data_IF_207425646142
#
_entry.id   IF_207425646142
#
_cell.length_a   1.000
_cell.length_b   1.000
_cell.length_c   1.000
_cell.angle_alpha   90.00
_cell.angle_beta   90.00
_cell.angle_gamma   90.00
#
_symmetry.space_group_name_H-M   'P 1'
#
loop_
_entity.id
_entity.type
_entity.pdbx_description
1 polymer ?
#
# COMPACT_ATOMS: atom_id res chain seq x y z
N UNK A 1 13.31 -5.98 -23.45
CA UNK A 1 13.24 -6.45 -22.40
C UNK A 1 14.20 -6.76 -21.14
N UNK A 2 15.39 -6.69 -21.46
CA UNK A 2 16.14 -6.89 -20.45
C UNK A 2 16.48 -5.11 -19.64
N UNK A 3 16.75 -4.80 -20.20
CA UNK A 3 16.59 -3.10 -20.07
C UNK A 3 15.29 -2.59 -18.91
N UNK A 4 14.48 -3.14 -19.22
CA UNK A 4 13.13 -2.93 -18.45
C UNK A 4 13.33 -4.08 -17.15
N UNK A 5 14.06 -4.70 -17.25
CA UNK A 5 14.06 -5.66 -15.86
C UNK A 5 14.89 -4.66 -14.93
N UNK A 6 16.19 -4.46 -15.72
CA UNK A 6 17.30 -3.35 -14.91
C UNK A 6 17.09 -2.33 -14.39
N UNK A 7 15.58 -1.62 -14.93
CA UNK A 7 15.27 -0.06 -14.72
C UNK A 7 15.42 -0.37 -12.88
N UNK A 8 14.40 -1.38 -12.37
CA UNK A 8 14.30 -1.41 -11.02
C UNK A 8 14.92 -1.14 -10.18
N UNK A 9 15.18 -0.51 -9.89
CA UNK A 9 16.50 -0.51 -8.58
C UNK A 9 16.93 -1.63 -7.58
N UNK A 10 15.39 -2.22 -6.55
CA UNK A 10 15.72 -3.77 -6.20
C UNK A 10 15.78 -4.84 -7.14
N UNK A 11 16.12 -4.70 -8.50
CA UNK A 11 16.29 -6.30 -9.56
C UNK A 11 17.53 -5.99 -9.61
N UNK A 12 18.37 -4.56 -9.84
CA UNK A 12 19.62 -4.04 -9.81
C UNK A 12 20.47 -4.60 -8.18
N UNK A 13 19.39 -4.57 -7.24
CA UNK A 13 20.46 -4.89 -5.72
C UNK A 13 20.33 -6.29 -5.27
N UNK A 14 19.33 -7.48 -6.09
CA UNK A 14 19.77 -8.25 -5.99
C UNK A 14 20.41 -8.95 -6.54
N UNK A 15 20.54 -8.22 -8.09
CA UNK A 15 21.75 -9.03 -8.96
C UNK A 15 23.36 -8.19 -8.09
N UNK A 16 22.82 -7.38 -7.85
CA UNK A 16 24.89 -7.28 -6.65
C UNK A 16 24.82 -8.02 -5.44
N UNK A 17 24.17 -8.46 -4.63
CA UNK A 17 23.52 -9.65 -3.50
C UNK A 17 23.74 -10.66 -4.24
N UNK A 18 23.27 -11.31 -4.85
CA UNK A 18 23.43 -12.61 -5.62
C UNK A 18 25.07 -12.73 -6.31
N UNK A 19 25.73 -11.51 -6.74
CA UNK A 19 27.04 -12.20 -7.25
C UNK A 19 27.93 -12.01 -5.81
N UNK A 20 27.38 -11.76 -4.60
CA UNK A 20 28.74 -11.76 -3.60
C UNK A 20 28.57 -13.44 -3.22
N UNK A 21 27.29 -13.69 -3.28
CA UNK A 21 26.85 -16.06 -3.23
C UNK A 21 25.68 -16.00 -3.27
N UNK A 22 25.70 -17.21 -3.13
CA UNK A 22 24.44 -18.30 -3.49
C UNK A 22 23.69 -17.89 -2.36
N UNK A 23 22.35 -17.12 -2.44
CA UNK A 23 20.98 -16.64 -1.18
C UNK A 23 20.21 -17.12 -1.29
N UNK A 24 19.58 -18.03 -0.11
CA UNK A 24 18.18 -18.11 -0.15
C UNK A 24 17.34 -16.99 0.16
N UNK A 25 16.04 -17.30 -0.50
CA UNK A 25 14.82 -16.60 -0.55
C UNK A 25 14.95 -14.99 1.16
N UNK A 26 15.09 -16.01 2.52
CA UNK A 26 14.94 -15.20 3.20
C UNK A 26 16.30 -14.06 4.04
N UNK A 27 17.85 -14.86 3.03
CA UNK A 27 18.71 -14.12 3.04
C UNK A 27 18.61 -13.09 2.03
N UNK A 28 18.13 -12.97 1.08
CA UNK A 28 17.92 -11.52 0.19
C UNK A 28 16.97 -10.59 0.66
N UNK A 29 15.80 -11.10 1.51
CA UNK A 29 14.78 -10.25 1.85
C UNK A 29 15.69 -9.42 3.26
N UNK A 30 16.29 -10.09 4.31
CA UNK A 30 17.14 -9.80 4.85
C UNK A 30 17.73 -8.67 4.68
N UNK A 31 19.32 -8.91 3.76
CA UNK A 31 20.40 -8.33 2.92
C UNK A 31 19.63 -6.96 2.72
N UNK A 32 18.95 -7.06 1.52
CA UNK A 32 17.92 -5.82 1.13
C UNK A 32 17.08 -5.08 1.74
N UNK A 33 16.69 -5.02 3.20
CA UNK A 33 15.31 -4.94 3.97
C UNK A 33 14.45 -4.69 3.41
N UNK A 34 13.87 -5.84 2.74
CA UNK A 34 12.61 -5.79 2.45
C UNK A 34 11.63 -5.96 3.41
N UNK A 35 10.74 -5.52 3.25
CA UNK A 35 9.48 -5.97 4.57
C UNK A 35 8.41 -7.06 3.91
N UNK A 36 7.93 -6.52 2.83
CA UNK A 36 6.79 -7.62 2.54
C UNK A 36 7.49 -8.42 1.18
N UNK A 37 7.14 -9.73 1.82
CA UNK A 37 7.84 -10.84 0.97
C UNK A 37 7.63 -11.22 -0.60
N UNK A 38 6.16 -10.59 -0.59
CA UNK A 38 4.94 -10.28 -2.00
C UNK A 38 5.87 -9.45 -2.89
N UNK A 39 6.36 -8.46 -2.39
CA UNK A 39 7.55 -8.19 -3.50
C UNK A 39 8.73 -8.13 -3.73
N UNK A 40 9.33 -8.96 -2.94
CA UNK A 40 10.69 -9.79 -3.42
C UNK A 40 10.02 -11.05 -4.54
N UNK A 41 9.07 -11.44 -3.97
CA UNK A 41 8.27 -12.93 -4.98
C UNK A 41 8.01 -12.21 -6.47
N UNK A 42 7.42 -10.97 -6.50
CA UNK A 42 7.27 -10.38 -7.62
C UNK A 42 8.45 -10.41 -8.33
N UNK A 43 9.43 -9.41 -7.89
CA UNK A 43 10.57 -9.20 -8.69
C UNK A 43 11.72 -10.29 -8.79
N UNK A 44 11.67 -11.56 -8.28
CA UNK A 44 12.14 -12.93 -8.98
C UNK A 44 11.27 -13.74 -9.80
N UNK A 45 9.83 -13.68 -9.63
CA UNK A 45 9.68 -14.43 -10.36
C UNK A 45 9.37 -13.39 -12.15
N UNK A 46 9.41 -12.19 -11.74
CA UNK A 46 10.04 -11.13 -13.41
C UNK A 46 11.45 -11.09 -13.84
N UNK A 47 12.36 -11.26 -13.04
CA UNK A 47 13.54 -12.09 -13.19
C UNK A 47 13.96 -13.57 -13.44
N UNK A 48 13.31 -14.51 -13.65
CA UNK A 48 12.81 -15.92 -14.03
C UNK A 48 14.08 -16.22 -14.22
N UNK A 49 14.25 -17.51 -14.95
CA UNK A 49 15.24 -18.27 -15.20
C UNK A 49 16.15 -17.59 -16.29
N UNK A 50 15.64 -16.16 -16.57
CA UNK A 50 16.22 -15.13 -17.79
C UNK A 50 17.65 -15.00 -16.70
N UNK A 51 17.85 -14.11 -15.81
CA UNK A 51 18.67 -13.70 -15.01
C UNK A 51 19.02 -14.65 -13.83
N UNK A 52 18.63 -15.67 -12.98
CA UNK A 52 18.49 -16.48 -11.85
C UNK A 52 17.93 -17.51 -12.39
N UNK A 53 18.61 -18.63 -11.34
CA UNK A 53 18.68 -19.56 -11.35
C UNK A 53 18.89 -20.42 -10.20
N UNK A 54 17.76 -21.43 -9.34
CA UNK A 54 18.46 -22.32 -8.07
C UNK A 54 19.63 -22.97 -8.26
N UNK A 55 20.14 -23.28 -7.52
CA UNK A 55 21.23 -24.17 -7.27
C UNK A 55 20.96 -25.33 -6.59
N UNK A 56 21.42 -26.69 -6.32
CA UNK A 56 20.99 -27.82 -5.54
C UNK A 56 20.41 -27.84 -4.35
N UNK A 57 21.38 -26.58 -3.85
CA UNK A 57 20.08 -26.30 -2.14
C UNK A 57 19.23 -25.75 -2.40
N UNK A 58 18.62 -25.35 -3.59
CA UNK A 58 17.49 -24.36 -3.89
C UNK A 58 17.68 -22.71 -3.51
N UNK A 59 18.84 -22.36 -3.39
CA UNK A 59 19.34 -21.19 -3.07
C UNK A 59 19.39 -20.31 -4.38
N UNK A 60 18.90 -19.13 -4.82
CA UNK A 60 19.18 -18.46 -5.78
C UNK A 60 20.67 -18.56 -6.41
N UNK A 61 21.44 -18.02 -7.68
CA UNK A 61 22.12 -17.78 -8.21
C UNK A 61 21.89 -17.08 -9.16
N UNK A 62 22.87 -16.27 -10.14
CA UNK A 62 23.52 -15.67 -11.15
C UNK A 62 23.40 -17.29 -12.22
N UNK A 63 22.49 -16.60 -13.23
CA UNK A 63 22.84 -17.29 -14.49
C UNK A 63 23.98 -16.51 -15.53
N UNK A 64 24.39 -17.21 -16.97
CA UNK A 64 25.39 -16.49 -17.39
C UNK A 64 24.87 -15.18 -17.95
N UNK A 65 23.06 -14.95 -18.43
CA UNK A 65 22.76 -13.47 -18.43
C UNK A 65 23.11 -12.67 -17.85
N UNK A 66 22.52 -12.92 -16.36
CA UNK A 66 22.68 -12.34 -15.06
C UNK A 66 23.67 -11.82 -14.72
N UNK A 67 25.00 -13.05 -14.86
CA UNK A 67 26.12 -12.39 -14.97
C UNK A 67 26.66 -10.99 -15.55
N UNK A 68 26.21 -11.51 -17.31
CA UNK A 68 26.42 -10.36 -17.79
C UNK A 68 25.71 -9.07 -17.35
N UNK A 69 24.58 -8.58 -17.39
CA UNK A 69 23.62 -8.14 -16.81
C UNK A 69 24.63 -7.11 -15.61
N UNK A 70 25.10 -7.94 -14.75
CA UNK A 70 25.79 -7.35 -13.65
C UNK A 70 26.77 -6.51 -14.28
N UNK A 71 27.81 -6.96 -15.04
CA UNK A 71 28.69 -6.45 -15.53
C UNK A 71 28.30 -4.56 -16.40
N UNK A 72 27.41 -5.17 -16.92
CA UNK A 72 26.67 -3.75 -17.69
C UNK A 72 26.36 -2.95 -16.58
N UNK A 73 25.63 -3.09 -15.44
CA UNK A 73 25.06 -2.62 -14.04
C UNK A 73 26.39 -1.98 -13.49
N UNK A 74 27.57 -2.37 -13.28
CA UNK A 74 28.87 -1.82 -12.72
C UNK A 74 29.31 -1.30 -13.83
N UNK A 75 29.78 -1.08 -14.94
CA UNK A 75 30.35 -0.58 -16.02
C UNK A 75 29.34 0.73 -16.23
N UNK A 76 27.90 1.23 -15.99
CA UNK A 76 27.68 2.21 -15.33
C UNK A 76 27.81 3.02 -14.81
N UNK A 77 28.02 3.95 -14.78
CA UNK A 77 28.11 4.86 -13.34
C UNK A 77 26.72 4.90 -12.58
N UNK A 78 26.39 4.59 -11.78
CA UNK A 78 24.97 4.35 -11.45
C UNK A 78 25.14 5.56 -10.20
N UNK A 79 24.33 6.81 -10.28
CA UNK A 79 23.22 7.00 -8.69
C UNK A 79 22.88 6.45 -7.79
N UNK A 80 23.26 6.48 -6.88
CA UNK A 80 23.12 5.60 -6.17
C UNK A 80 21.67 5.14 -5.31
N UNK A 81 21.10 4.55 -6.52
CA UNK A 81 19.51 3.67 -6.54
C UNK A 81 19.41 2.79 -5.72
N UNK A 82 20.17 1.85 -5.12
CA UNK A 82 19.84 1.15 -3.76
C UNK A 82 19.23 1.85 -2.75
N UNK A 83 19.79 3.32 -2.10
CA UNK A 83 19.13 4.34 -1.16
C UNK A 83 18.15 4.61 -1.57
N UNK A 84 17.21 4.84 -3.03
CA UNK A 84 16.04 5.64 -3.26
C UNK A 84 14.58 4.17 -2.97
N UNK A 85 15.23 3.17 -3.07
CA UNK A 85 14.14 1.75 -2.92
C UNK A 85 14.31 1.57 -1.51
N UNK A 86 14.74 1.76 -0.79
CA UNK A 86 14.90 1.52 1.29
C UNK A 86 14.26 3.23 1.40
N UNK A 87 14.50 4.42 1.13
CA UNK A 87 13.68 5.39 1.38
C UNK A 87 12.50 5.50 1.11
N UNK A 88 12.58 4.76 -0.24
CA UNK A 88 10.50 4.70 -0.92
C UNK A 88 9.85 3.62 0.00
N UNK A 89 10.57 2.70 0.54
CA UNK A 89 10.39 1.57 1.94
C UNK A 89 9.06 1.95 2.72
N UNK A 90 10.64 3.17 3.56
CA UNK A 90 10.70 3.66 4.45
C UNK A 90 9.09 4.80 4.46
N UNK A 91 9.22 5.73 3.59
CA UNK A 91 8.50 6.39 3.39
C UNK A 91 6.75 5.78 3.22
N UNK A 92 6.21 5.03 2.68
CA UNK A 92 5.34 4.06 2.48
C UNK A 92 5.08 3.36 4.02
N UNK A 93 5.71 2.50 4.49
CA UNK A 93 5.77 2.96 6.42
C UNK A 93 5.23 3.74 7.01
N UNK A 94 5.71 4.68 6.98
CA UNK A 94 5.52 6.24 7.90
C UNK A 94 4.15 6.42 7.53
N UNK A 95 3.87 6.29 6.04
CA UNK A 95 2.40 7.04 5.91
C UNK A 95 1.30 6.13 5.98
N UNK A 96 1.73 4.84 6.02
CA UNK A 96 0.81 3.79 6.72
C UNK A 96 0.23 3.68 8.31
N UNK A 97 1.45 4.29 8.68
CA UNK A 97 1.41 4.13 10.50
C UNK A 97 0.51 5.31 10.51
N UNK A 98 0.84 6.33 9.41
CA UNK A 98 0.07 7.64 9.84
C UNK A 98 -0.88 7.49 9.52
N UNK A 99 -2.11 7.00 8.80
CA UNK A 99 -3.28 6.36 8.25
C UNK A 99 -3.96 5.68 9.31
N UNK A 100 -3.25 5.07 10.05
CA UNK A 100 -3.53 4.06 11.09
C UNK A 100 -3.60 4.76 12.03
N UNK A 101 -2.81 5.58 12.61
CA UNK A 101 -2.91 6.35 13.48
C UNK A 101 -4.42 7.16 13.75
N UNK A 102 -4.72 7.65 12.67
CA UNK A 102 -5.98 8.86 11.96
C UNK A 102 -6.72 7.77 12.04
N UNK A 103 -7.18 6.63 11.67
CA UNK A 103 -8.42 5.72 11.82
C UNK A 103 -8.65 5.16 13.03
N UNK A 104 -7.90 5.17 14.39
CA UNK A 104 -8.23 4.81 15.69
C UNK A 104 -8.69 6.17 16.11
N UNK A 105 -8.24 6.99 15.91
CA UNK A 105 -8.87 8.01 16.22
C UNK A 105 -10.32 8.94 15.69
N UNK A 106 -10.45 8.33 14.39
CA UNK A 106 -11.92 9.04 13.74
C UNK A 106 -12.97 8.23 14.16
N UNK A 107 -12.55 6.61 13.99
CA UNK A 107 -13.47 5.34 14.33
C UNK A 107 -14.76 6.25 15.66
N UNK A 108 -13.91 6.24 17.06
CA UNK A 108 -14.17 6.63 17.61
C UNK A 108 -14.94 7.93 17.92
N UNK A 109 -14.91 8.71 17.34
CA UNK A 109 -15.45 10.36 17.22
C UNK A 109 -16.86 9.75 16.33
N UNK A 110 -16.67 8.80 15.07
CA UNK A 110 -18.08 9.05 14.30
C UNK A 110 -18.96 8.21 15.50
N UNK A 111 -18.48 7.49 15.99
CA UNK A 111 -19.47 6.39 17.61
C UNK A 111 -19.93 7.27 18.55
N UNK A 112 -18.99 8.57 19.29
CA UNK A 112 -19.57 9.53 19.97
C UNK A 112 -20.37 10.75 19.20
N UNK A 113 -20.23 11.38 18.00
CA UNK A 113 -21.36 11.91 17.08
C UNK A 113 -22.50 11.06 17.24
N UNK A 114 -22.47 9.65 17.31
CA UNK A 114 -23.85 9.07 16.86
C UNK A 114 -24.71 8.82 17.88
N UNK A 115 -24.32 9.15 19.35
CA UNK A 115 -24.79 8.55 20.17
C UNK A 115 -24.90 10.53 20.91
N UNK A 116 -24.18 11.32 20.41
CA UNK A 116 -24.97 12.67 20.63
C UNK A 116 -26.08 12.90 19.98
N UNK A 117 -26.30 12.50 18.66
CA UNK A 117 -27.38 12.77 17.68
C UNK A 117 -28.54 12.12 18.24
N UNK A 118 -28.55 10.74 18.44
CA UNK A 118 -29.41 9.78 19.29
C UNK A 118 -29.90 10.76 20.68
N UNK A 119 -29.19 11.15 21.60
CA UNK A 119 -29.70 12.05 22.77
C UNK A 119 -30.38 13.11 22.35
N UNK A 120 -30.25 13.72 21.38
CA UNK A 120 -30.63 15.10 20.58
C UNK A 120 -32.08 14.96 20.21
N UNK A 121 -31.80 13.84 19.69
CA UNK A 121 -33.53 13.34 18.68
C UNK A 121 -34.43 13.01 20.09
N UNK A 122 -34.07 12.10 20.78
CA UNK A 122 -34.28 11.25 21.88
C UNK A 122 -35.60 13.16 22.69
N UNK A 123 -34.30 14.08 23.13
CA UNK A 123 -34.81 15.35 23.79
C UNK A 123 -36.04 16.00 23.25
N UNK A 124 -35.90 16.74 21.66
CA UNK A 124 -36.25 16.55 21.02
C UNK A 124 -37.58 16.05 21.26
N UNK A 125 -38.13 14.87 20.86
CA UNK A 125 -39.21 14.31 21.39
C UNK A 125 -40.00 14.46 22.16
N UNK A 126 -39.26 14.63 23.48
CA UNK A 126 -39.58 14.74 24.49
C UNK A 126 -40.29 15.93 25.10
N UNK A 127 -39.66 16.70 24.19
CA UNK A 127 -39.97 18.27 24.17
C UNK A 127 -41.31 18.94 22.85
N UNK A 128 -41.68 18.29 21.98
CA UNK A 128 -42.29 18.43 21.19
C UNK A 128 -41.96 18.92 19.80
N UNK A 129 -40.32 18.99 20.03
CA UNK A 129 -39.63 19.55 18.95
C UNK A 129 -39.43 19.26 17.62
N UNK A 130 -39.86 17.87 17.70
CA UNK A 130 -39.16 17.21 16.94
C UNK A 130 -40.04 17.38 15.27
N UNK A 131 -39.03 17.48 14.31
CA UNK A 131 -39.88 18.21 13.04
C UNK A 131 -40.88 16.99 12.57
N UNK A 132 -41.89 17.58 11.73
CA UNK A 132 -43.17 16.67 10.85
C UNK A 132 -42.28 15.67 10.24
N UNK A 133 -42.98 14.77 9.84
CA UNK A 133 -42.37 13.80 9.00
C UNK A 133 -42.42 14.59 7.20
N UNK A 134 -41.09 14.09 6.54
CA UNK A 134 -41.38 14.44 5.60
C UNK A 134 -42.92 14.35 4.44
N UNK A 135 -43.44 13.21 4.75
CA UNK A 135 -44.73 13.75 4.21
C UNK A 135 -46.03 14.41 5.39
N UNK A 136 -45.86 14.36 6.10
CA UNK A 136 -46.72 15.64 6.88
C UNK A 136 -46.14 17.34 6.31
N UNK A 137 -44.99 17.33 5.94
CA UNK A 137 -44.40 18.92 5.41
C UNK A 137 -45.08 19.05 3.72
N UNK A 138 -45.27 17.54 3.03
CA UNK A 138 -45.70 17.67 1.76
C UNK A 138 -47.15 18.35 1.68
N UNK A 139 -47.89 17.17 2.49
CA UNK A 139 -49.32 17.44 2.85
C UNK A 139 -50.08 18.49 3.33
N UNK A 140 -48.66 18.95 4.34
CA UNK A 140 -49.07 20.71 4.64
C UNK A 140 -49.14 22.06 3.48
N UNK A 141 -48.11 21.51 2.33
CA UNK A 141 -47.69 22.07 1.22
C UNK A 141 -48.32 22.04 0.27
N UNK A 142 -48.99 20.76 0.04
CA UNK A 142 -50.02 20.56 -0.88
C UNK A 142 -51.41 21.27 -0.22
N UNK A 143 -51.44 21.09 0.89
CA UNK A 143 -53.35 22.43 1.47
C UNK A 143 -52.78 23.24 1.28
N UNK A 144 -51.44 24.29 1.84
CA UNK A 144 -51.68 25.46 2.03
C UNK A 144 -51.13 26.07 0.19
N UNK A 145 -51.09 24.97 -0.67
CA UNK A 145 -51.47 25.24 -2.05
C UNK A 145 -51.92 25.35 -2.50
N UNK A 146 -52.99 24.69 -2.59
CA UNK A 146 -54.38 24.68 -3.15
C UNK A 146 -55.25 24.74 -1.86
N UNK A 147 -55.63 26.00 -1.95
CA UNK A 147 -56.98 26.65 -0.49
C UNK A 147 -58.19 26.20 -1.27
N UNK A 148 -58.39 25.14 -1.92
CA UNK A 148 -59.89 24.57 -2.81
C UNK A 148 -60.23 23.44 -2.52
N UNK A 149 -59.50 22.63 -1.93
CA UNK A 149 -59.62 21.80 -0.97
C UNK A 149 -59.72 21.89 0.72
#
# INVERSE_FOLDING_TARGET
>A
QIFNLLKHPLRRGILKQLSKSPQAYSQILRNLNIQESSILNYHLREMGDLLIKKDVDGKYVLNEIGEICLQLILRVKEKEDIHSFNKFQILIENLKSTLFLFQIVFLPLVVILAEIMKTLKKKATEKDLCPPSLKEYKEKIFRDKNPFI
#
